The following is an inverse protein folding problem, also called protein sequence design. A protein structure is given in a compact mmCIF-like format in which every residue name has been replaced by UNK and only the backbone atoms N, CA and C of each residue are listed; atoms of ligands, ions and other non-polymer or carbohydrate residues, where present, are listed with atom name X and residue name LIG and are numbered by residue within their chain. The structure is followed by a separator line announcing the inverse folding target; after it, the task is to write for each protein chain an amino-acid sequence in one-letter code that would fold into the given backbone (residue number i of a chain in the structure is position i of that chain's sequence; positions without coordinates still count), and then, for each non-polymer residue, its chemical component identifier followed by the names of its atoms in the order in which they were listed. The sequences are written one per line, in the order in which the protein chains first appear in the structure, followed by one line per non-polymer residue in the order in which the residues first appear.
data_IF_142588729420
#
_entry.id   IF_142588729420
#
_cell.length_a   1.000
_cell.length_b   1.000
_cell.length_c   1.000
_cell.angle_alpha   90.00
_cell.angle_beta   90.00
_cell.angle_gamma   90.00
#
_symmetry.space_group_name_H-M   'P 1'
#
loop_
_entity.id
_entity.type
_entity.pdbx_description
1 polymer ?
#
# COMPACT_ATOMS: atom_id res chain seq x y z
N UNK A 1 -1.14 13.48 27.30
CA UNK A 1 -1.04 13.68 26.54
C UNK A 1 -0.13 13.67 25.00
N UNK A 2 1.38 13.69 25.22
CA UNK A 2 2.06 13.82 24.21
C UNK A 2 2.09 11.86 23.51
N UNK A 3 1.98 11.28 24.62
CA UNK A 3 2.19 9.58 24.02
C UNK A 3 0.58 9.66 23.50
N UNK A 4 -0.31 9.61 23.63
CA UNK A 4 -1.05 9.86 22.88
C UNK A 4 -1.58 9.91 21.23
N UNK A 5 -0.67 11.52 21.49
CA UNK A 5 -0.61 12.20 20.15
C UNK A 5 0.37 11.47 19.24
N UNK A 6 1.91 10.94 19.96
CA UNK A 6 2.53 10.09 18.84
C UNK A 6 1.56 8.32 18.60
N UNK A 7 1.03 8.23 19.33
CA UNK A 7 0.25 6.73 19.20
C UNK A 7 -0.83 6.76 18.02
N UNK A 8 -1.60 8.23 18.24
CA UNK A 8 -2.68 8.95 17.00
C UNK A 8 -1.64 8.91 15.61
N UNK A 9 -0.77 9.30 15.46
CA UNK A 9 0.16 9.22 14.58
C UNK A 9 0.57 8.36 13.99
N UNK A 10 1.31 7.42 14.64
CA UNK A 10 1.56 6.25 14.24
C UNK A 10 0.57 5.08 13.63
N UNK A 11 -0.71 5.55 14.42
CA UNK A 11 -1.76 5.06 13.56
C UNK A 11 -2.27 4.77 12.42
N UNK A 12 -2.42 6.45 11.92
CA UNK A 12 -2.41 6.84 10.79
C UNK A 12 -1.67 6.65 9.59
N UNK A 13 -0.32 6.15 10.06
CA UNK A 13 0.95 6.40 9.07
C UNK A 13 0.85 4.77 8.66
N UNK A 14 0.93 3.66 9.81
CA UNK A 14 -0.22 2.42 9.45
C UNK A 14 -1.05 2.31 8.99
N UNK A 15 -1.79 2.89 8.67
CA UNK A 15 -3.73 3.10 7.86
C UNK A 15 -3.30 3.37 6.75
N UNK A 16 -2.21 4.18 6.57
CA UNK A 16 -1.48 5.01 4.71
C UNK A 16 -0.80 3.62 4.15
N UNK A 17 0.00 3.49 4.97
CA UNK A 17 0.97 1.82 4.47
C UNK A 17 -0.31 0.84 3.92
N UNK A 18 -1.35 0.55 4.81
CA UNK A 18 -2.07 -0.47 4.53
C UNK A 18 -3.39 -0.02 3.19
N UNK A 19 -3.60 1.20 3.11
CA UNK A 19 -3.84 1.26 2.14
C UNK A 19 -3.08 1.50 0.70
N UNK A 20 -1.40 1.55 0.74
CA UNK A 20 -0.65 1.27 -0.53
C UNK A 20 -0.30 -0.17 -0.91
N UNK A 21 -0.33 -0.78 0.44
CA UNK A 21 0.01 -2.57 0.08
C UNK A 21 -1.10 -3.66 -0.45
N UNK A 22 -2.83 -2.35 -0.51
CA UNK A 22 -4.21 -2.90 -0.96
C UNK A 22 -3.67 -2.43 -2.73
N UNK A 23 -3.42 -0.75 -2.91
CA UNK A 23 -2.86 -0.82 -3.77
C UNK A 23 -1.70 -1.53 -4.92
N UNK A 24 -1.08 -1.95 -4.38
CA UNK A 24 0.02 -2.67 -4.65
C UNK A 24 -0.38 -3.96 -4.92
N UNK A 25 -1.40 -4.69 -4.01
CA UNK A 25 -2.03 -6.15 -4.21
C UNK A 25 -3.17 -6.04 -5.54
N UNK A 26 -3.48 -4.76 -5.80
CA UNK A 26 -4.48 -4.57 -6.61
C UNK A 26 -3.80 -4.81 -7.88
N UNK A 27 -2.66 -3.76 -8.09
CA UNK A 27 -1.84 -3.27 -9.24
C UNK A 27 -1.47 -4.81 -9.79
N UNK A 28 -0.99 -5.55 -8.69
CA UNK A 28 0.13 -7.12 -8.92
C UNK A 28 -1.59 -8.06 -9.40
N UNK A 29 -2.46 -8.42 -9.12
CA UNK A 29 -3.53 -8.41 -9.61
C UNK A 29 -3.81 -8.55 -11.07
N UNK A 30 -3.71 -7.17 -11.35
CA UNK A 30 -4.13 -6.66 -12.75
C UNK A 30 -3.22 -6.89 -13.60
N UNK A 31 -1.81 -6.83 -13.35
CA UNK A 31 -0.73 -7.18 -13.94
C UNK A 31 -1.26 -8.51 -14.77
N UNK A 32 -1.06 -9.46 -13.36
CA UNK A 32 -1.05 -11.01 -13.71
C UNK A 32 -2.29 -11.56 -14.55
N UNK A 33 -3.66 -10.71 -14.61
CA UNK A 33 -4.48 -10.74 -15.74
C UNK A 33 -4.30 -10.25 -16.96
N UNK A 34 -3.31 -9.45 -17.52
CA UNK A 34 -2.69 -9.28 -18.48
C UNK A 34 -2.42 -10.26 -19.31
N UNK A 35 -2.66 -10.67 -20.30
CA UNK A 35 -2.17 -11.70 -21.10
C UNK A 35 -2.08 -11.20 -22.66
N UNK A 36 -0.95 -11.56 -23.59
CA UNK A 36 -0.58 -11.63 -24.66
C UNK A 36 -2.11 -11.56 -25.40
N UNK A 37 -2.98 -12.51 -25.13
CA UNK A 37 -4.19 -12.87 -26.24
C UNK A 37 -5.19 -11.45 -26.01
N UNK A 38 -4.89 -10.65 -24.86
CA UNK A 38 -5.44 -9.45 -25.00
C UNK A 38 -5.00 -8.18 -25.85
N UNK A 39 -4.26 -8.78 -26.74
CA UNK A 39 -3.55 -7.40 -27.58
C UNK A 39 -4.78 -7.17 -28.54
N UNK A 40 -5.12 -5.70 -28.98
CA UNK A 40 -6.05 -5.21 -29.67
C UNK A 40 -7.47 -5.46 -29.33
N UNK A 41 -7.53 -5.78 -27.97
CA UNK A 41 -8.90 -5.54 -26.95
C UNK A 41 -9.21 -4.42 -26.67
N UNK A 42 -10.44 -4.07 -26.91
CA UNK A 42 -11.09 -2.79 -26.34
C UNK A 42 -10.84 -2.95 -24.94
N UNK A 43 -10.68 -1.69 -24.62
CA UNK A 43 -10.63 -1.20 -23.25
C UNK A 43 -11.46 0.01 -22.65
N UNK A 44 -11.39 0.82 -21.84
CA UNK A 44 -12.16 1.69 -21.36
C UNK A 44 -11.15 2.76 -20.50
N UNK A 45 -10.23 3.55 -20.66
CA UNK A 45 -9.45 4.56 -20.03
C UNK A 45 -10.12 5.21 -20.02
N UNK A 46 -9.86 5.53 -18.31
CA UNK A 46 -10.45 6.36 -17.08
C UNK A 46 -9.64 8.00 -17.95
N UNK A 47 -10.53 8.71 -18.02
CA UNK A 47 -10.17 10.30 -18.29
C UNK A 47 -9.89 11.03 -17.06
N UNK A 48 -11.37 10.96 -16.42
CA UNK A 48 -11.44 11.92 -15.04
C UNK A 48 -12.22 10.48 -14.24
N UNK A 49 -12.44 11.24 -13.25
CA UNK A 49 -13.86 10.32 -12.09
C UNK A 49 -15.24 10.06 -12.80
N UNK A 50 -15.20 10.51 -13.78
CA UNK A 50 -16.79 10.22 -14.18
C UNK A 50 -16.58 10.23 -15.50
N UNK A 51 -15.66 9.76 -16.14
CA UNK A 51 -15.31 9.98 -17.94
C UNK A 51 -14.64 9.12 -18.47
N UNK A 52 -14.75 8.21 -19.24
CA UNK A 52 -14.01 6.94 -19.76
C UNK A 52 -14.01 6.86 -21.61
N UNK A 53 -12.67 6.95 -21.85
CA UNK A 53 -12.67 6.77 -23.11
C UNK A 53 -12.05 5.28 -23.99
N UNK A 54 -13.10 4.98 -25.24
CA UNK A 54 -12.16 3.71 -25.45
C UNK A 54 -11.19 3.54 -26.24
N UNK A 55 -10.33 2.98 -26.31
CA UNK A 55 -9.08 2.84 -26.85
C UNK A 55 -9.15 1.01 -27.41
N UNK A 56 -7.49 1.09 -27.57
CA UNK A 56 -7.12 -0.63 -27.34
C UNK A 56 -5.51 -1.23 -27.30
N UNK A 57 -5.76 -2.38 -26.24
CA UNK A 57 -4.59 -2.63 -25.25
C UNK A 57 -3.12 -2.62 -27.11
N UNK A 58 -2.58 -1.86 -27.12
CA UNK A 58 -1.37 -2.27 -27.73
C UNK A 58 -0.54 -3.13 -27.36
N UNK A 59 0.10 -3.49 -26.04
CA UNK A 59 0.50 -4.62 -26.35
C UNK A 59 0.01 -5.62 -25.06
N UNK A 60 -0.27 -6.61 -24.71
CA UNK A 60 -0.58 -7.26 -23.31
C UNK A 60 0.82 -7.85 -22.59
N UNK A 61 2.14 -8.08 -23.28
CA UNK A 61 3.02 -8.66 -22.29
C UNK A 61 4.27 -7.88 -22.07
N UNK A 62 3.62 -6.29 -21.76
CA UNK A 62 4.83 -5.54 -21.30
C UNK A 62 4.19 -4.18 -20.67
N UNK A 63 4.83 -3.52 -19.69
CA UNK A 63 3.93 -2.57 -18.61
C UNK A 63 4.84 -1.55 -18.22
N UNK A 64 4.59 -0.19 -18.13
CA UNK A 64 5.56 0.52 -17.38
C UNK A 64 5.49 0.06 -15.73
N UNK A 65 6.88 0.38 -15.00
CA UNK A 65 7.09 0.70 -13.86
C UNK A 65 7.42 2.04 -13.40
N UNK A 66 6.90 2.46 -12.29
CA UNK A 66 7.69 3.83 -12.20
C UNK A 66 8.78 2.77 -10.85
N UNK A 67 10.22 3.43 -10.91
CA UNK A 67 11.02 2.87 -10.04
C UNK A 67 11.56 3.87 -9.23
N UNK A 68 10.80 5.19 -9.13
CA UNK A 68 10.70 6.43 -8.50
C UNK A 68 11.46 7.81 -9.06
N UNK A 69 11.62 8.93 -8.45
CA UNK A 69 11.82 9.70 -9.01
C UNK A 69 11.95 10.41 -10.48
N UNK A 70 10.10 9.92 -10.93
CA UNK A 70 9.66 10.11 -11.52
C UNK A 70 10.39 9.03 -12.98
N UNK A 71 10.58 8.43 -12.47
CA UNK A 71 11.02 7.59 -13.72
C UNK A 71 10.77 6.22 -13.92
N UNK A 72 10.38 5.80 -15.20
CA UNK A 72 9.63 4.89 -15.35
C UNK A 72 10.58 3.73 -16.52
N UNK A 73 10.45 2.07 -16.11
CA UNK A 73 11.09 1.37 -17.02
C UNK A 73 10.00 0.68 -18.11
N UNK A 74 10.38 0.07 -19.16
CA UNK A 74 9.40 -0.77 -19.36
C UNK A 74 10.19 -2.43 -18.92
N UNK A 75 8.88 -3.42 -18.11
CA UNK A 75 8.97 -4.53 -18.05
C UNK A 75 8.20 -4.96 -18.72
N UNK A 76 8.29 -6.98 -18.67
CA UNK A 76 7.59 -7.55 -18.87
C UNK A 76 6.50 -7.99 -17.72
N UNK A 77 5.26 -8.49 -18.19
CA UNK A 77 4.04 -8.72 -16.79
C UNK A 77 4.85 -9.29 -16.11
N UNK A 78 6.05 -10.57 -16.46
CA UNK A 78 6.37 -11.40 -15.28
C UNK A 78 7.66 -10.40 -14.39
N UNK A 79 8.19 -9.90 -14.96
CA UNK A 79 9.15 -9.19 -14.41
C UNK A 79 8.35 -7.98 -13.32
N UNK A 80 7.44 -7.34 -13.82
CA UNK A 80 6.70 -6.25 -13.51
C UNK A 80 5.74 -7.25 -11.99
N UNK A 81 5.59 -8.30 -12.32
CA UNK A 81 4.21 -9.06 -11.35
C UNK A 81 5.75 -9.47 -10.39
N UNK A 82 7.21 -9.76 -10.32
CA UNK A 82 7.56 -10.32 -9.27
C UNK A 82 8.62 -8.39 -8.75
N UNK A 83 8.59 -7.65 -9.56
CA UNK A 83 8.50 -6.71 -8.62
C UNK A 83 7.62 -6.06 -7.96
N UNK A 84 6.10 -5.77 -7.93
CA UNK A 84 5.19 -6.32 -7.11
C UNK A 84 4.91 -6.93 -6.16
N UNK A 85 5.49 -8.03 -5.96
CA UNK A 85 5.74 -9.11 -5.31
C UNK A 85 6.55 -8.74 -4.22
N UNK A 86 7.85 -8.20 -4.78
CA UNK A 86 8.81 -7.72 -3.43
C UNK A 86 8.20 -6.38 -2.94
N UNK A 87 7.57 -5.55 -3.53
CA UNK A 87 7.20 -4.42 -2.98
C UNK A 87 5.95 -4.77 -1.35
N UNK A 88 5.20 -5.83 -2.29
CA UNK A 88 3.92 -6.17 -1.33
C UNK A 88 4.43 -6.93 -0.02
N UNK A 89 5.39 -7.80 -0.21
CA UNK A 89 5.81 -7.98 1.18
C UNK A 89 6.99 -7.15 2.02
N UNK A 90 8.08 -6.01 1.16
CA UNK A 90 8.17 -5.45 1.52
C UNK A 90 7.31 -4.30 2.87
N UNK A 91 6.32 -4.17 2.15
CA UNK A 91 5.03 -3.26 2.74
C UNK A 91 4.35 -4.12 4.23
N UNK A 92 4.45 -5.36 3.69
CA UNK A 92 3.58 -6.25 4.86
C UNK A 92 4.54 -6.07 5.87
N UNK A 93 6.17 -6.63 5.88
CA UNK A 93 6.59 -7.09 7.10
C UNK A 93 6.57 -5.69 7.85
N UNK A 94 6.99 -4.65 6.69
CA UNK A 94 6.86 -2.89 7.49
C UNK A 94 5.59 -2.63 8.81
N UNK A 95 4.69 -3.23 7.75
CA UNK A 95 3.16 -3.25 8.57
C UNK A 95 2.73 -3.62 9.68
N UNK A 96 3.48 -5.00 9.69
CA UNK A 96 3.58 -5.99 10.65
C UNK A 96 4.37 -5.46 11.66
N UNK A 97 5.98 -4.78 11.54
CA UNK A 97 6.75 -4.55 12.47
C UNK A 97 6.05 -2.77 12.95
N UNK A 98 5.78 -2.27 12.35
CA UNK A 98 4.32 -0.99 12.67
C UNK A 98 3.54 -1.52 13.56
N UNK A 99 2.76 -2.69 13.42
CA UNK A 99 1.19 -3.37 14.40
C UNK A 99 1.85 -3.60 15.63
N UNK A 100 3.57 -4.16 15.86
CA UNK A 100 3.99 -4.46 17.53
C UNK A 100 4.22 -3.43 17.91
N UNK A 101 4.65 -2.33 17.47
CA UNK A 101 4.97 -0.58 18.09
C UNK A 101 3.92 0.06 18.80
N UNK A 102 3.08 -0.19 17.86
CA UNK A 102 1.61 0.41 18.14
C UNK A 102 0.88 -0.37 19.77
N UNK A 103 1.18 -1.75 19.47
CA UNK A 103 0.57 -2.62 20.87
C UNK A 103 1.77 -2.12 22.04
N UNK A 104 2.62 -2.47 21.79
CA UNK A 104 3.52 -2.01 22.79
C UNK A 104 3.26 -0.53 23.30
N UNK A 105 3.11 0.34 22.59
CA UNK A 105 2.62 1.83 22.85
C UNK A 105 1.73 1.51 23.67
N UNK A 106 0.46 0.90 23.09
CA UNK A 106 -0.92 1.09 24.27
C UNK A 106 -0.67 0.50 24.77
N UNK A 107 0.12 -0.74 25.12
CA UNK A 107 0.55 -1.24 26.35
C UNK A 107 1.43 -0.39 27.56
N UNK A 108 2.04 0.62 26.81
CA UNK A 108 3.00 1.49 27.74
C UNK A 108 1.65 2.85 28.06
N UNK A 109 0.77 3.34 27.42
CA UNK A 109 -0.53 3.94 27.73
C UNK A 109 -1.05 3.84 28.88
N UNK A 110 -1.59 2.57 28.90
CA UNK A 110 -2.41 2.19 29.95
C UNK A 110 -1.81 2.05 30.92
N UNK A 111 -0.49 1.63 31.26
CA UNK A 111 0.37 1.43 32.54
C UNK A 111 0.71 2.69 33.06
N UNK A 112 1.09 3.43 32.11
CA UNK A 112 1.01 5.14 32.65
C UNK A 112 -0.04 5.55 33.06
N UNK A 113 -1.08 5.85 32.38
CA UNK A 113 -2.02 5.77 32.99
C UNK A 113 -3.21 5.81 33.93
N UNK A 114 -2.96 4.27 34.55
CA UNK A 114 -3.22 3.13 35.57
C UNK A 114 -2.15 3.73 36.94
N UNK A 115 -0.78 3.84 36.77
CA UNK A 115 0.04 4.47 38.08
C UNK A 115 -0.42 5.79 38.32
N UNK A 116 -0.71 6.95 37.25
CA UNK A 116 -1.23 8.00 37.33
C UNK A 116 -2.64 8.35 38.70
N UNK A 117 -3.46 7.28 37.56
CA UNK A 117 -4.70 7.46 38.55
C UNK A 117 -4.67 6.91 40.13
N UNK A 118 -3.16 5.99 40.36
CA UNK A 118 -3.00 5.57 41.31
C UNK A 118 -2.43 6.18 42.35
N UNK A 119 -1.93 7.17 42.07
CA UNK A 119 -1.49 8.66 42.62
C UNK A 119 -2.28 9.45 42.75
N UNK A 120 -3.19 9.58 42.32
CA UNK A 120 -4.38 10.66 42.24
C UNK A 120 -5.07 10.72 43.40
N UNK A 121 -5.14 9.04 43.65
CA UNK A 121 -6.48 8.90 44.75
C UNK A 121 -5.64 8.08 46.18
N UNK A 122 -4.16 8.63 46.32
CA UNK A 122 -3.35 8.73 47.06
C UNK A 122 -3.13 9.77 47.97
#
# INVERSE_FOLDING_TARGET
KNLENELKQIQEQHNALKQIQEKFSSARSTVGSLKTEDEGAEILVPLTESMYVPGRLATGGKVLVDIGTGYFVEKTTEQAKKFLDEKVKFLHTNTESLMGVIRTKIENVQTVTSALQRKVKE
#
